data_IF_343957443737
#
_entry.id   IF_343957443737
#
_cell.length_a   1.000
_cell.length_b   1.000
_cell.length_c   1.000
_cell.angle_alpha   90.00
_cell.angle_beta   90.00
_cell.angle_gamma   90.00
#
_symmetry.space_group_name_H-M   'P 1'
#
loop_
_entity.id
_entity.type
_entity.pdbx_description
1 polymer ?
#
# COMPACT_ATOMS: atom_id res chain seq x y z
N UNK A 1 -9.54 -18.79 14.96
CA UNK A 1 -9.54 -17.31 14.17
C UNK A 1 -7.82 -16.55 13.58
N UNK A 2 -7.55 -15.68 14.54
CA UNK A 2 -6.43 -15.16 14.80
C UNK A 2 -5.03 -15.85 13.89
N UNK A 3 -5.22 -17.25 14.04
CA UNK A 3 -4.05 -18.01 13.16
C UNK A 3 -4.11 -17.65 11.79
N UNK A 4 -5.75 -18.01 10.80
CA UNK A 4 -6.62 -17.95 9.90
C UNK A 4 -6.41 -16.57 9.15
N UNK A 5 -6.33 -14.98 10.41
CA UNK A 5 -6.00 -14.14 9.65
C UNK A 5 -4.18 -14.04 9.45
N UNK A 6 -3.81 -14.33 10.25
CA UNK A 6 -2.06 -14.73 9.84
C UNK A 6 -2.02 -15.16 8.64
N UNK A 7 -2.28 -16.68 8.26
CA UNK A 7 -2.06 -17.66 7.34
C UNK A 7 -2.82 -16.56 6.15
N UNK A 8 -3.66 -16.31 6.19
CA UNK A 8 -4.30 -15.46 4.63
C UNK A 8 -3.31 -14.22 4.29
N UNK A 9 -2.78 -13.71 5.57
CA UNK A 9 -2.53 -12.27 5.41
C UNK A 9 -0.73 -12.29 4.84
N UNK A 10 -0.22 -13.56 5.34
CA UNK A 10 0.75 -14.28 5.16
C UNK A 10 0.72 -14.19 3.81
N UNK A 11 -0.09 -15.17 3.09
CA UNK A 11 -0.39 -15.57 1.63
C UNK A 11 -0.68 -14.18 0.69
N UNK A 12 -1.10 -13.35 1.06
CA UNK A 12 -1.77 -12.18 0.44
C UNK A 12 -0.73 -11.02 0.80
N UNK A 13 1.07 -11.07 1.19
CA UNK A 13 1.83 -10.17 1.67
C UNK A 13 2.97 -11.19 0.33
N UNK A 14 2.97 -12.36 0.03
CA UNK A 14 3.83 -12.95 -0.60
C UNK A 14 3.09 -12.86 -2.24
N UNK A 15 1.75 -12.66 -2.28
CA UNK A 15 1.57 -11.81 -3.90
C UNK A 15 1.18 -10.92 -3.70
N UNK A 16 1.43 -9.51 -2.85
CA UNK A 16 1.47 -8.18 -3.01
C UNK A 16 3.09 -7.71 -3.29
N UNK A 17 4.23 -8.39 -2.94
CA UNK A 17 5.41 -8.08 -2.58
C UNK A 17 5.85 -7.81 -3.55
N UNK A 18 6.21 -8.67 -5.18
CA UNK A 18 6.62 -8.81 -6.25
C UNK A 18 5.82 -7.93 -6.89
N UNK A 19 4.48 -7.59 -7.16
CA UNK A 19 3.71 -6.63 -7.53
C UNK A 19 4.15 -5.15 -7.41
N UNK A 20 4.52 -5.04 -5.93
CA UNK A 20 4.53 -4.06 -5.27
C UNK A 20 6.46 -2.98 -5.80
N UNK A 21 7.11 -4.44 -5.59
CA UNK A 21 8.12 -4.22 -5.83
C UNK A 21 8.43 -3.33 -7.70
N UNK A 22 7.94 -4.36 -8.55
CA UNK A 22 7.49 -4.07 -9.99
C UNK A 22 7.20 -2.11 -9.88
N UNK A 23 5.64 -1.98 -9.65
CA UNK A 23 5.18 -0.69 -9.73
C UNK A 23 6.01 0.51 -8.92
N UNK A 24 6.94 -0.01 -7.94
CA UNK A 24 7.51 0.88 -7.19
C UNK A 24 8.65 1.33 -7.98
N UNK A 25 9.40 0.36 -8.80
CA UNK A 25 10.30 0.03 -9.36
C UNK A 25 10.01 1.23 -10.79
N UNK A 26 8.91 1.11 -11.48
CA UNK A 26 8.69 1.93 -12.21
C UNK A 26 8.37 3.27 -12.29
N UNK A 27 7.69 3.44 -10.74
CA UNK A 27 7.31 5.14 -10.48
C UNK A 27 8.87 5.94 -9.96
N UNK A 28 9.59 4.82 -9.56
CA UNK A 28 11.07 5.84 -8.95
C UNK A 28 12.14 5.38 -10.01
N UNK A 29 11.62 4.93 -10.87
CA UNK A 29 13.00 4.71 -12.11
C UNK A 29 13.65 3.74 -12.03
N UNK A 30 13.83 2.72 -10.94
CA UNK A 30 14.70 1.54 -11.20
C UNK A 30 15.78 2.26 -10.04
N UNK A 31 15.76 2.94 -9.45
CA UNK A 31 17.04 3.09 -9.20
C UNK A 31 17.21 2.82 -7.21
N UNK A 32 15.64 2.37 -6.82
CA UNK A 32 15.45 2.34 -5.15
C UNK A 32 14.91 1.10 -5.37
N UNK A 33 15.14 -0.15 -4.64
CA UNK A 33 14.45 -1.32 -4.26
C UNK A 33 13.46 -1.26 -3.00
N UNK A 34 12.20 -1.56 -3.04
CA UNK A 34 11.02 -1.43 -1.97
C UNK A 34 11.74 -3.24 -1.62
N UNK A 35 10.86 -3.39 -0.26
CA UNK A 35 10.73 -4.81 -0.11
C UNK A 35 9.27 -4.38 1.06
N UNK A 36 8.66 -5.70 0.87
CA UNK A 36 7.63 -5.28 2.19
C UNK A 36 7.94 -6.74 3.38
N UNK A 37 8.23 -6.42 4.33
CA UNK A 37 7.82 -7.74 5.32
C UNK A 37 6.54 -7.61 6.17
N UNK A 38 6.28 -9.06 6.15
CA UNK A 38 5.29 -9.36 7.09
C UNK A 38 6.00 -9.46 8.92
N UNK A 39 5.41 -9.82 10.23
CA UNK A 39 5.61 -9.67 11.25
C UNK A 39 6.43 -11.49 10.95
N UNK A 40 7.90 -12.19 11.26
CA UNK A 40 8.34 -13.36 11.05
C UNK A 40 7.73 -14.12 12.10
N UNK A 41 7.02 -13.82 13.07
CA UNK A 41 6.79 -15.17 14.68
C UNK A 41 5.80 -15.55 13.91
N UNK A 42 4.34 -15.34 13.35
CA UNK A 42 3.40 -16.31 13.13
C UNK A 42 3.29 -16.75 11.33
N UNK A 43 4.97 -17.42 10.94
CA UNK A 43 4.52 -18.08 9.89
C UNK A 43 4.43 -19.42 9.61
N UNK A 44 4.33 -19.62 8.13
CA UNK A 44 4.36 -21.36 8.05
C UNK A 44 2.68 -21.57 8.18
N UNK A 45 2.25 -22.96 8.34
CA UNK A 45 1.25 -23.55 7.79
C UNK A 45 0.03 -23.30 9.52
N UNK A 46 -1.13 -23.11 8.88
CA UNK A 46 -2.09 -22.82 9.98
C UNK A 46 -1.94 -23.39 11.05
N UNK A 47 -1.91 -24.27 11.36
CA UNK A 47 -1.68 -25.37 12.17
C UNK A 47 -0.45 -25.17 13.55
N UNK A 48 0.72 -24.71 12.48
CA UNK A 48 1.98 -24.35 13.29
C UNK A 48 1.70 -22.53 13.76
N UNK A 49 0.80 -21.75 12.78
CA UNK A 49 0.64 -20.56 13.25
C UNK A 49 -0.33 -20.76 14.65
N UNK A 50 -1.33 -21.03 15.07
CA UNK A 50 -1.67 -21.42 15.88
C UNK A 50 -1.54 -21.81 17.13
N UNK A 51 -0.12 -22.81 16.94
CA UNK A 51 -0.06 -23.12 18.30
C UNK A 51 0.83 -22.33 18.84
N UNK A 52 1.76 -21.14 17.87
CA UNK A 52 2.95 -20.50 18.06
C UNK A 52 1.86 -19.28 18.94
N UNK A 53 0.79 -18.86 17.80
CA UNK A 53 -0.34 -17.89 18.73
C UNK A 53 -0.71 -18.19 20.45
N UNK A 54 -1.19 -19.23 20.47
CA UNK A 54 -1.67 -19.84 21.60
C UNK A 54 -0.58 -19.79 22.95
N UNK A 55 0.77 -20.13 22.55
CA UNK A 55 1.84 -20.28 23.15
C UNK A 55 2.11 -18.85 23.64
N UNK A 56 2.47 -18.14 22.67
CA UNK A 56 2.37 -16.68 23.36
C UNK A 56 1.46 -15.90 23.68
N UNK A 57 0.20 -16.37 23.54
CA UNK A 57 -0.97 -15.62 24.35
C UNK A 57 -0.88 -15.98 25.80
N UNK A 58 -0.66 -17.31 25.80
CA UNK A 58 -0.81 -18.12 27.28
C UNK A 58 0.84 -16.98 28.34
N UNK A 59 1.89 -17.23 27.69
CA UNK A 59 3.24 -16.63 28.08
C UNK A 59 2.67 -14.92 28.82
N UNK A 60 1.80 -14.10 27.77
CA UNK A 60 1.44 -12.62 28.04
C UNK A 60 0.47 -12.74 28.63
N UNK A 61 -0.65 -13.48 29.22
CA UNK A 61 -1.79 -13.72 30.27
C UNK A 61 -1.75 -12.52 31.31
N UNK A 62 -0.93 -12.71 32.55
CA UNK A 62 -1.08 -12.20 33.22
C UNK A 62 -1.01 -10.56 33.26
N UNK A 63 0.17 -10.39 32.20
CA UNK A 63 0.22 -8.99 32.02
C UNK A 63 -0.70 -7.91 31.12
N UNK A 64 -1.14 -8.65 29.96
CA UNK A 64 -2.73 -8.79 29.17
C UNK A 64 -3.57 -8.59 30.18
N UNK A 65 -3.61 -9.12 31.50
CA UNK A 65 -4.67 -9.05 31.70
C UNK A 65 -4.90 -7.67 33.05
N UNK A 66 -3.44 -7.23 33.44
CA UNK A 66 -2.83 -6.37 33.87
C UNK A 66 -3.15 -4.82 33.23
N UNK A 67 -2.96 -4.83 31.97
CA UNK A 67 -2.90 -3.73 30.71
C UNK A 67 -4.72 -3.48 30.41
N UNK A 68 -5.44 -4.36 30.58
CA UNK A 68 -6.86 -4.70 30.02
C UNK A 68 -7.06 -4.75 28.62
N UNK A 69 -6.07 -5.36 28.05
CA UNK A 69 -6.16 -5.54 26.43
C UNK A 69 -4.83 -6.50 26.36
N UNK A 70 -5.48 -7.29 25.26
CA UNK A 70 -4.45 -8.57 24.61
C UNK A 70 -3.17 -7.77 23.55
N UNK A 71 -2.34 -7.80 24.07
CA UNK A 71 -0.60 -7.36 23.46
C UNK A 71 -0.16 -8.01 22.20
N UNK A 72 -0.86 -9.25 21.91
CA UNK A 72 -0.67 -9.95 20.55
C UNK A 72 -1.70 -10.34 19.95
N UNK A 73 -1.31 -10.35 18.79
CA UNK A 73 -2.18 -10.58 17.26
C UNK A 73 -2.53 -10.33 16.55
N UNK A 74 -3.15 -10.58 15.52
CA UNK A 74 -3.31 -9.58 14.02
C UNK A 74 -3.36 -8.36 14.13
N UNK A 75 -4.67 -7.51 15.26
CA UNK A 75 -4.59 -6.18 15.36
C UNK A 75 -3.50 -5.57 15.76
N UNK A 76 -2.33 -6.50 16.00
CA UNK A 76 -1.03 -5.33 16.88
C UNK A 76 0.00 -5.47 15.33
N UNK A 77 0.02 -6.58 14.59
CA UNK A 77 0.92 -6.58 13.65
C UNK A 77 0.89 -5.53 12.24
N UNK A 78 1.81 -5.46 12.00
CA UNK A 78 2.06 -4.24 11.05
C UNK A 78 2.83 -4.87 10.10
N UNK A 79 2.57 -4.01 8.61
CA UNK A 79 3.42 -4.02 7.49
C UNK A 79 5.26 -3.31 7.82
N UNK A 80 6.04 -4.02 8.05
CA UNK A 80 7.30 -3.18 7.89
C UNK A 80 7.71 -3.39 5.68
N UNK A 81 7.41 -1.88 5.73
CA UNK A 81 8.09 -1.07 4.31
C UNK A 81 9.91 -0.73 3.90
N UNK A 82 10.73 -1.18 3.87
CA UNK A 82 11.97 -0.83 3.48
C UNK A 82 12.15 -0.45 2.21
N UNK A 83 12.87 0.71 1.92
CA UNK A 83 13.36 0.61 0.88
C UNK A 83 14.63 0.96 0.86
N UNK A 84 15.67 0.46 0.16
CA UNK A 84 17.41 0.18 0.38
C UNK A 84 17.73 -0.60 1.67
N UNK A 85 17.10 -1.17 2.05
CA UNK A 85 16.96 -1.85 3.37
C UNK A 85 16.44 -1.06 4.42
N UNK A 86 16.11 0.47 4.40
CA UNK A 86 15.82 1.03 5.30
C UNK A 86 14.34 0.99 5.95
N UNK A 87 14.12 1.35 6.87
CA UNK A 87 12.21 1.52 7.23
C UNK A 87 11.59 2.68 6.66
N UNK A 88 10.72 2.74 5.74
CA UNK A 88 10.15 3.81 5.06
C UNK A 88 9.37 4.77 5.68
N UNK A 89 8.89 4.39 6.78
CA UNK A 89 7.98 4.57 7.66
C UNK A 89 8.30 5.68 8.61
N UNK A 90 9.74 5.32 9.23
CA UNK A 90 10.73 5.84 10.23
C UNK A 90 11.31 6.95 9.63
N UNK A 91 11.89 6.52 8.19
CA UNK A 91 13.21 7.15 7.95
C UNK A 91 13.18 7.54 6.18
N UNK A 92 12.25 7.16 6.01
CA UNK A 92 12.06 7.33 4.03
C UNK A 92 11.73 8.77 4.15
N UNK A 93 12.20 9.45 2.65
CA UNK A 93 11.83 10.82 2.41
C UNK A 93 10.24 10.89 2.27
N UNK A 94 9.56 11.65 2.24
CA UNK A 94 8.11 12.18 2.01
C UNK A 94 7.88 11.49 0.45
N UNK A 95 8.94 12.01 -0.71
CA UNK A 95 8.73 11.15 -1.95
C UNK A 95 8.77 9.54 -2.02
N UNK A 96 9.72 9.03 -1.01
CA UNK A 96 9.80 7.30 -0.99
C UNK A 96 8.96 7.38 -0.56
N UNK A 97 8.27 7.55 1.12
CA UNK A 97 7.02 7.29 1.39
C UNK A 97 5.60 7.14 0.76
N UNK A 98 5.54 8.47 -0.13
CA UNK A 98 4.09 8.49 -0.95
C UNK A 98 4.48 7.57 -1.97
N UNK A 99 5.60 7.00 -3.00
CA UNK A 99 6.02 6.73 -3.72
C UNK A 99 5.40 5.04 -3.53
N UNK A 100 5.81 4.77 -2.26
CA UNK A 100 5.68 3.18 -1.59
C UNK A 100 4.11 3.22 -1.34
N UNK A 101 3.46 4.12 -1.46
CA UNK A 101 2.06 3.49 -0.62
C UNK A 101 1.21 3.87 -1.78
N UNK A 102 1.48 4.14 -2.96
CA UNK A 102 1.03 4.41 -4.28
C UNK A 102 1.30 3.22 -4.71
N UNK A 103 2.16 2.37 -4.70
CA UNK A 103 3.03 1.44 -5.11
C UNK A 103 2.34 -0.01 -4.95
N UNK A 104 1.79 -0.06 -3.10
CA UNK A 104 1.28 -1.15 -2.57
C UNK A 104 -0.60 -0.45 -3.00
N UNK A 105 -0.75 -0.24 -3.30
CA UNK A 105 -2.53 0.40 -4.24
C UNK A 105 -3.10 -0.02 -5.50
N UNK A 106 -1.40 0.35 -6.17
CA UNK A 106 -1.21 -0.20 -7.51
C UNK A 106 -1.14 -1.85 -7.83
N UNK A 107 -0.66 -2.39 -6.59
CA UNK A 107 0.09 -4.37 -6.62
C UNK A 107 -1.31 -3.99 -5.99
N UNK A 108 -2.23 -3.77 -5.16
CA UNK A 108 -3.17 -4.39 -4.74
C UNK A 108 -4.85 -4.46 -6.10
N UNK A 109 -4.29 -3.22 -6.90
CA UNK A 109 -4.98 -3.24 -8.45
C UNK A 109 -5.33 -4.33 -9.40
N UNK A 110 -3.67 -5.06 -9.11
CA UNK A 110 -2.98 -6.56 -9.97
C UNK A 110 -3.94 -7.09 -9.64
N UNK A 111 -3.68 -7.35 -8.08
CA UNK A 111 -4.43 -8.79 -7.44
C UNK A 111 -5.88 -9.08 -7.69
N UNK A 112 -6.40 -7.32 -7.92
CA UNK A 112 -7.86 -7.44 -8.28
C UNK A 112 -8.29 -8.06 -9.44
N UNK A 113 -7.44 -7.36 -10.54
CA UNK A 113 -7.42 -7.50 -11.81
C UNK A 113 -7.46 -9.28 -11.59
N UNK A 114 -6.46 -9.95 -11.00
CA UNK A 114 -6.20 -10.93 -11.04
C UNK A 114 -7.64 -11.96 -10.78
N UNK A 115 -8.27 -11.45 -9.68
CA UNK A 115 -9.48 -12.35 -9.07
C UNK A 115 -10.53 -12.21 -9.73
N UNK A 116 -10.60 -10.94 -10.59
CA UNK A 116 -12.02 -10.29 -11.11
C UNK A 116 -11.93 -10.82 -12.66
N UNK A 117 -10.96 -10.46 -13.03
CA UNK A 117 -10.88 -10.05 -14.68
C UNK A 117 -10.51 -9.06 -15.57
N UNK A 118 -10.74 -7.82 -14.13
CA UNK A 118 -11.35 -6.24 -14.72
C UNK A 118 -10.37 -5.27 -13.70
N UNK A 119 -9.86 -4.11 -13.62
CA UNK A 119 -9.28 -3.43 -13.06
C UNK A 119 -10.19 -2.40 -12.54
N UNK A 120 -10.09 -2.50 -10.99
CA UNK A 120 -10.63 -1.19 -10.55
C UNK A 120 -10.57 -0.28 -10.47
N UNK A 121 -11.94 1.29 -10.32
CA UNK A 121 -11.70 2.51 -10.39
C UNK A 121 -10.09 2.63 -9.56
N UNK A 122 -9.14 3.10 -9.74
CA UNK A 122 -8.25 3.86 -8.85
C UNK A 122 -8.81 5.50 -8.51
N UNK A 123 -8.58 5.49 -7.34
CA UNK A 123 -8.58 7.15 -7.22
C UNK A 123 -7.53 7.51 -6.19
N UNK A 124 -6.92 8.87 -6.90
CA UNK A 124 -5.76 9.31 -6.54
C UNK A 124 -6.23 10.81 -5.77
N UNK A 125 -6.06 10.82 -4.32
CA UNK A 125 -6.40 12.28 -3.94
C UNK A 125 -5.31 12.75 -3.48
N UNK A 126 -4.98 14.17 -3.84
CA UNK A 126 -3.90 14.63 -3.68
C UNK A 126 -2.78 13.62 -3.88
N UNK A 127 -2.66 12.62 -5.00
CA UNK A 127 -1.48 12.14 -4.83
C UNK A 127 -0.04 12.40 -5.65
N UNK A 128 -0.20 13.72 -6.13
CA UNK A 128 0.48 14.10 -7.33
C UNK A 128 1.17 15.43 -6.56
N UNK A 129 0.79 16.03 -5.07
CA UNK A 129 1.45 17.04 -5.11
C UNK A 129 2.96 16.89 -4.20
N UNK A 130 2.91 15.37 -3.73
CA UNK A 130 4.49 15.01 -3.27
C UNK A 130 5.26 14.39 -3.51
N UNK A 131 5.32 14.16 -5.47
CA UNK A 131 5.83 13.55 -6.17
C UNK A 131 6.63 14.23 -7.06
N UNK A 132 7.73 14.42 -7.52
CA UNK A 132 8.61 15.08 -8.35
C UNK A 132 8.09 14.63 -9.95
N UNK A 133 8.48 15.80 -11.05
CA UNK A 133 7.92 15.66 -12.15
C UNK A 133 8.17 14.27 -12.76
N UNK A 134 9.53 13.31 -12.34
CA UNK A 134 9.23 12.35 -13.39
C UNK A 134 8.23 11.32 -12.82
N UNK A 135 8.79 10.91 -11.58
CA UNK A 135 7.45 10.18 -10.53
C UNK A 135 5.99 10.16 -11.13
N UNK A 136 5.51 11.62 -11.40
CA UNK A 136 4.07 12.09 -11.86
C UNK A 136 4.08 11.56 -13.49
N UNK A 137 5.11 11.94 -13.93
CA UNK A 137 5.06 10.97 -15.46
C UNK A 137 4.71 9.75 -15.55
N UNK A 138 5.92 8.85 -14.90
CA UNK A 138 5.76 7.06 -14.90
C UNK A 138 4.34 7.15 -14.10
N UNK A 139 3.78 7.19 -12.96
CA UNK A 139 2.55 7.44 -12.37
C UNK A 139 1.51 7.29 -13.43
N UNK A 140 1.51 8.45 -14.01
CA UNK A 140 0.37 8.59 -15.47
C UNK A 140 0.35 7.34 -16.10
N UNK A 141 1.55 7.27 -16.67
CA UNK A 141 1.98 6.03 -17.87
C UNK A 141 1.48 4.64 -17.25
N UNK A 142 1.70 4.49 -16.18
CA UNK A 142 0.98 2.77 -15.15
C UNK A 142 -0.58 3.03 -15.32
N UNK A 143 -1.35 4.19 -14.97
CA UNK A 143 -2.70 4.20 -15.06
C UNK A 143 -3.44 4.17 -16.20
N UNK A 144 -2.83 4.72 -16.77
CA UNK A 144 -3.69 4.74 -18.21
C UNK A 144 -4.48 3.46 -18.51
N UNK A 145 -4.19 2.36 -18.17
CA UNK A 145 -4.88 0.92 -18.39
C UNK A 145 -5.99 0.75 -17.37
N UNK A 146 -6.33 1.37 -16.31
CA UNK A 146 -7.39 1.24 -16.05
C UNK A 146 -8.00 2.66 -15.71
N UNK A 147 -9.63 2.93 -15.41
CA UNK A 147 -10.33 3.93 -14.84
C UNK A 147 -9.69 4.37 -13.78
N UNK A 148 -9.33 6.29 -13.64
CA UNK A 148 -8.56 6.46 -12.73
C UNK A 148 -9.09 8.12 -12.51
N UNK A 149 -9.57 8.47 -11.48
CA UNK A 149 -10.33 9.61 -11.26
C UNK A 149 -8.74 10.04 -9.87
N UNK A 150 -8.44 11.36 -10.08
CA UNK A 150 -7.05 12.66 -9.71
C UNK A 150 -7.90 13.35 -9.22
N UNK A 151 -7.35 13.64 -8.20
CA UNK A 151 -7.80 15.16 -7.54
C UNK A 151 -6.78 16.12 -7.23
N UNK A 152 -6.99 16.91 -7.94
CA UNK A 152 -5.25 18.19 -7.44
C UNK A 152 -5.83 19.52 -7.00
N UNK A 153 -4.85 20.59 -7.04
CA UNK A 153 -5.35 22.06 -6.41
C UNK A 153 -5.09 22.79 -7.75
N UNK A 154 -4.01 22.25 -8.83
CA UNK A 154 -3.18 22.76 -9.96
C UNK A 154 -3.49 22.00 -10.81
N UNK A 155 -3.75 22.27 -11.82
CA UNK A 155 -3.54 20.80 -13.30
C UNK A 155 -2.95 20.85 -13.71
N UNK A 156 -1.34 21.74 -13.76
CA UNK A 156 -0.10 21.01 -13.99
C UNK A 156 0.68 20.19 -13.03
N UNK A 157 0.04 20.10 -11.88
CA UNK A 157 0.25 18.69 -10.99
C UNK A 157 0.57 17.73 -11.88
N UNK A 158 -0.62 17.57 -12.85
CA UNK A 158 -1.12 16.28 -13.34
C UNK A 158 -0.63 16.31 -15.03
N UNK A 159 0.78 15.63 -15.23
CA UNK A 159 1.13 15.73 -16.52
C UNK A 159 0.32 15.35 -18.14
N UNK A 160 -0.24 16.22 -18.62
CA UNK A 160 -0.63 15.77 -19.91
C UNK A 160 -1.90 15.83 -19.26
N UNK A 161 -2.44 16.44 -18.46
CA UNK A 161 -4.08 16.80 -17.99
C UNK A 161 -4.93 17.46 -19.02
N UNK A 162 -4.59 18.49 -20.10
CA UNK A 162 -5.24 18.37 -21.70
C UNK A 162 -5.84 17.19 -22.09
N UNK A 163 -5.30 15.78 -21.86
CA UNK A 163 -5.98 14.89 -22.44
C UNK A 163 -6.60 14.17 -21.49
N UNK A 164 -7.27 14.90 -20.53
CA UNK A 164 -8.04 14.27 -19.82
C UNK A 164 -9.23 14.62 -19.82
N UNK A 165 -10.41 13.81 -19.09
CA UNK A 165 -11.83 14.95 -18.60
C UNK A 165 -11.40 15.51 -17.85
N UNK A 166 -11.19 16.77 -17.65
CA UNK A 166 -10.98 17.71 -16.52
C UNK A 166 -12.70 18.37 -15.90
N UNK A 167 -12.19 18.07 -14.89
CA UNK A 167 -13.71 18.84 -14.08
C UNK A 167 -13.23 20.18 -13.19
N UNK A 168 -13.60 21.04 -12.84
CA UNK A 168 -13.31 22.07 -12.06
C UNK A 168 -14.31 22.61 -11.27
N UNK A 169 -13.96 22.48 -9.86
CA UNK A 169 -14.82 22.74 -8.68
C UNK A 169 -14.09 23.87 -7.94
N UNK A 170 -15.59 24.42 -7.96
CA UNK A 170 -15.27 25.94 -7.01
C UNK A 170 -16.06 26.11 -6.34
N UNK A 171 -16.00 26.38 -5.04
CA UNK A 171 -16.85 26.58 -3.59
C UNK A 171 -17.84 25.86 -3.83
N UNK A 172 -17.48 24.61 -3.98
CA UNK A 172 -18.60 23.17 -3.94
C UNK A 172 -19.47 22.90 -5.51
N UNK A 173 -19.04 23.87 -6.29
CA UNK A 173 -20.16 23.82 -7.37
C UNK A 173 -19.36 23.22 -8.67
N UNK A 174 -19.38 22.44 -9.47
CA UNK A 174 -19.32 21.83 -11.07
C UNK A 174 -18.91 23.57 -11.77
N UNK A 175 -17.78 23.76 -12.56
CA UNK A 175 -17.78 25.12 -13.06
C UNK A 175 -17.43 24.33 -14.47
N UNK A 176 -18.24 25.16 -15.58
CA UNK A 176 -18.05 24.40 -16.61
C UNK A 176 -17.20 25.57 -17.33
N UNK A 177 -16.15 25.19 -18.22
CA UNK A 177 -15.48 25.89 -18.62
C UNK A 177 -15.88 26.63 -19.88
#
# INVERSE_FOLDING_TARGET
YGAKIFYERNAFIERLSPLCEEAYSDIAGGAEIIKIEGDEKFKGEQDEIAAALKNALSQRAERDIELGYTSIGPHRDDLRIKVDGTDVKVYGSQGQQRTAAIALKLAETEIFKERYGEYPVLILDDAMSELDRKRREKLIARVKKMQTIITCTEPDCVPGYENFNNIRIRNGKIVKE
#
